data_IF_106640950756
#
_entry.id   IF_106640950756
#
_cell.length_a   1.000
_cell.length_b   1.000
_cell.length_c   1.000
_cell.angle_alpha   90.00
_cell.angle_beta   90.00
_cell.angle_gamma   90.00
#
_symmetry.space_group_name_H-M   'P 1'
#
loop_
_entity.id
_entity.type
_entity.pdbx_description
1 polymer ?
#
# COMPACT_ATOMS: atom_id res chain seq x y z
N UNK A 1 19.96 64.74 15.38
CA UNK A 1 18.88 63.93 15.30
C UNK A 1 18.73 63.19 13.99
N UNK A 2 19.57 61.83 14.24
CA UNK A 2 19.03 60.57 13.06
C UNK A 2 18.06 59.53 12.89
N UNK A 3 16.94 59.91 12.94
CA UNK A 3 15.59 58.84 12.86
C UNK A 3 15.72 57.70 11.75
N UNK A 4 16.08 56.89 12.49
CA UNK A 4 16.21 55.13 12.09
C UNK A 4 15.28 55.06 11.54
N UNK A 5 14.46 54.29 10.65
CA UNK A 5 13.53 53.28 10.01
C UNK A 5 14.30 52.27 9.87
N UNK A 6 13.61 50.77 10.49
CA UNK A 6 13.40 49.55 11.15
C UNK A 6 12.17 49.13 9.76
N UNK A 7 12.75 48.50 8.87
CA UNK A 7 12.10 47.37 8.15
C UNK A 7 11.76 46.63 7.97
N UNK A 8 10.85 46.03 8.90
CA UNK A 8 10.25 44.96 9.26
C UNK A 8 10.32 44.09 8.03
N UNK A 9 10.63 43.16 8.00
CA UNK A 9 10.57 42.01 6.60
C UNK A 9 9.61 41.05 7.22
N UNK A 10 7.91 41.03 6.91
CA UNK A 10 7.29 39.84 6.97
C UNK A 10 7.67 38.63 5.98
N UNK A 11 7.97 37.76 6.80
CA UNK A 11 8.36 36.60 5.88
C UNK A 11 7.17 35.53 5.89
N UNK A 12 6.60 35.87 4.33
CA UNK A 12 5.51 35.15 4.18
C UNK A 12 5.72 33.21 3.94
N UNK A 13 5.44 32.46 5.13
CA UNK A 13 5.74 31.31 4.84
C UNK A 13 4.86 30.71 4.19
N UNK A 14 5.05 30.47 3.06
CA UNK A 14 4.11 29.56 1.98
C UNK A 14 4.33 28.03 2.45
N UNK A 15 3.24 27.60 3.55
CA UNK A 15 2.83 26.31 3.10
C UNK A 15 2.64 25.31 2.28
N UNK A 16 3.68 24.69 1.63
CA UNK A 16 3.34 24.01 0.56
C UNK A 16 2.28 22.55 1.13
N UNK A 17 0.89 22.88 0.83
CA UNK A 17 0.16 21.96 1.73
C UNK A 17 0.64 20.61 0.36
N UNK A 18 0.65 19.65 0.86
CA UNK A 18 1.06 18.53 0.27
C UNK A 18 -0.33 17.89 -0.09
N UNK A 19 -1.14 18.07 -1.48
CA UNK A 19 -2.50 17.37 -1.74
C UNK A 19 -2.20 16.34 -1.24
N UNK A 20 -3.02 15.89 -0.69
CA UNK A 20 -3.38 14.52 0.10
C UNK A 20 -3.76 13.98 -1.01
N UNK A 21 -3.78 12.49 -1.46
CA UNK A 21 -4.66 11.60 -2.45
C UNK A 21 -6.23 11.78 -1.79
N UNK A 22 -6.84 12.55 -2.93
CA UNK A 22 -8.24 12.56 -2.87
C UNK A 22 -8.81 11.43 -2.64
N UNK A 23 -9.86 10.81 -1.87
CA UNK A 23 -10.92 9.61 -1.80
C UNK A 23 -12.07 9.70 -1.82
N UNK A 24 -13.16 9.42 -2.75
CA UNK A 24 -14.21 9.41 -2.58
C UNK A 24 -15.17 8.53 -1.34
N UNK A 25 -14.58 8.16 -0.84
CA UNK A 25 -15.24 7.21 0.00
C UNK A 25 -16.89 7.01 -0.07
N UNK A 26 -17.77 7.42 -0.32
CA UNK A 26 -19.12 7.43 -0.25
C UNK A 26 -19.61 7.39 -1.48
N UNK A 27 -18.73 7.16 -2.64
CA UNK A 27 -18.66 6.92 -3.87
C UNK A 27 -18.48 5.25 -3.92
N UNK A 28 -17.33 4.59 -3.08
CA UNK A 28 -16.69 3.68 -3.11
C UNK A 28 -17.60 2.57 -2.01
N UNK A 29 -18.18 3.00 -1.28
CA UNK A 29 -19.60 2.39 -0.69
C UNK A 29 -20.05 2.01 -1.61
N UNK A 30 -20.86 2.93 -1.79
CA UNK A 30 -22.05 2.86 -3.16
C UNK A 30 -21.66 1.78 -4.06
N UNK A 31 -20.13 1.67 -5.03
CA UNK A 31 -19.86 0.50 -5.85
C UNK A 31 -19.50 -0.47 -5.36
N UNK A 32 -18.72 -0.47 -3.88
CA UNK A 32 -19.59 -2.18 -3.25
C UNK A 32 -20.47 -2.65 -2.83
N UNK A 33 -21.76 -1.77 -2.61
CA UNK A 33 -22.80 -2.51 -2.49
C UNK A 33 -23.36 -2.97 -3.83
N UNK A 34 -23.46 -1.67 -4.69
CA UNK A 34 -23.80 -2.29 -6.21
C UNK A 34 -23.37 -3.55 -6.76
N UNK A 35 -22.10 -3.40 -6.80
CA UNK A 35 -21.12 -4.69 -7.61
C UNK A 35 -20.92 -5.84 -6.53
N UNK A 36 -21.01 -5.89 -4.80
CA UNK A 36 -20.73 -6.89 -4.49
C UNK A 36 -21.66 -7.21 -3.20
N UNK A 37 -22.48 -6.30 -3.10
CA UNK A 37 -23.51 -6.48 -2.33
C UNK A 37 -23.06 -6.04 -1.06
N UNK A 38 -24.24 -6.05 -0.09
CA UNK A 38 -24.21 -5.05 1.22
C UNK A 38 -22.76 -5.34 2.43
N UNK A 39 -22.56 -6.71 2.22
CA UNK A 39 -21.57 -7.36 3.36
C UNK A 39 -20.34 -6.48 2.26
N UNK A 40 -19.60 -5.72 1.72
CA UNK A 40 -18.87 -5.47 0.87
C UNK A 40 -18.89 -4.24 0.95
N UNK A 41 -20.15 -3.57 0.73
CA UNK A 41 -20.62 -1.86 1.52
C UNK A 41 -20.08 -1.80 2.96
N UNK A 42 -20.59 -2.46 4.05
CA UNK A 42 -19.91 -2.45 5.34
C UNK A 42 -18.40 -2.73 5.58
N UNK A 43 -17.93 -3.95 4.39
CA UNK A 43 -16.23 -3.65 4.16
C UNK A 43 -15.55 -2.66 4.11
N UNK A 44 -16.02 -1.60 2.90
CA UNK A 44 -15.88 0.06 2.98
C UNK A 44 -15.80 1.09 3.66
N UNK A 45 -17.04 0.42 4.74
CA UNK A 45 -17.10 1.53 5.86
C UNK A 45 -16.48 0.96 6.70
N UNK A 46 -15.44 0.01 7.06
CA UNK A 46 -14.67 0.12 7.73
C UNK A 46 -13.99 0.29 7.42
N UNK A 47 -13.24 0.15 6.39
CA UNK A 47 -12.01 0.99 5.51
C UNK A 47 -12.11 1.90 5.74
N UNK A 48 -12.95 3.09 5.67
CA UNK A 48 -13.16 3.92 6.09
C UNK A 48 -12.57 4.60 7.44
N UNK A 49 -13.39 3.93 8.48
CA UNK A 49 -13.59 3.64 9.93
C UNK A 49 -11.55 3.78 10.25
N UNK A 50 -11.06 3.02 9.35
CA UNK A 50 -9.95 2.43 9.71
C UNK A 50 -8.81 4.02 8.85
N UNK A 51 -9.45 4.20 8.03
CA UNK A 51 -8.42 5.94 7.96
C UNK A 51 -9.14 6.95 8.58
N UNK A 52 -9.91 7.14 9.29
CA UNK A 52 -10.29 7.80 10.22
C UNK A 52 -9.45 8.18 11.35
N UNK A 53 -9.54 6.88 11.46
CA UNK A 53 -8.65 6.34 13.24
C UNK A 53 -7.43 6.70 13.14
N UNK A 54 -6.77 6.27 12.08
CA UNK A 54 -5.42 6.70 11.82
C UNK A 54 -4.95 7.62 11.07
N UNK A 55 -5.84 8.41 10.89
CA UNK A 55 -5.26 9.75 10.32
C UNK A 55 -4.28 10.67 10.49
N UNK A 56 -4.29 10.61 12.39
CA UNK A 56 -3.53 11.09 13.45
C UNK A 56 -2.27 10.73 14.06
N UNK A 57 -2.74 9.61 13.64
CA UNK A 57 -1.32 8.44 14.41
C UNK A 57 -0.06 8.43 14.01
N UNK A 58 0.65 8.31 14.46
CA UNK A 58 2.49 7.81 14.35
C UNK A 58 2.09 7.11 13.11
N UNK A 59 3.36 6.90 12.20
CA UNK A 59 3.82 5.72 10.69
C UNK A 59 3.74 4.41 11.40
N UNK A 60 4.50 4.16 12.62
CA UNK A 60 4.56 3.26 12.95
C UNK A 60 2.91 2.31 13.09
N UNK A 61 2.00 3.07 13.96
CA UNK A 61 0.75 2.49 14.52
C UNK A 61 -0.13 2.11 12.68
N UNK A 62 0.19 3.53 12.11
CA UNK A 62 -0.56 3.50 10.69
C UNK A 62 -0.28 1.90 10.03
N UNK A 63 0.93 1.83 9.94
CA UNK A 63 1.55 0.47 9.56
C UNK A 63 0.84 -0.71 9.76
N UNK A 64 0.86 -0.55 11.49
CA UNK A 64 0.20 -1.85 12.31
C UNK A 64 -1.06 -2.27 12.19
N UNK A 65 -1.61 -0.69 12.00
CA UNK A 65 -3.08 -1.46 11.74
C UNK A 65 -3.87 -1.49 10.44
N UNK A 66 -3.00 -0.93 9.43
CA UNK A 66 -3.20 -1.54 8.15
C UNK A 66 -3.30 -2.72 7.69
N UNK A 67 -1.86 -3.18 8.38
CA UNK A 67 -1.41 -4.58 7.90
C UNK A 67 -2.55 -5.50 8.85
N UNK A 68 -2.93 -5.61 9.88
CA UNK A 68 -4.03 -6.03 10.81
C UNK A 68 -5.06 -6.04 9.95
N UNK A 69 -5.64 -4.86 9.68
CA UNK A 69 -6.62 -4.40 9.14
C UNK A 69 -6.69 -5.46 7.86
N UNK A 70 -6.06 -6.18 6.83
CA UNK A 70 -6.59 -6.41 5.58
C UNK A 70 -6.07 -8.05 6.00
N UNK A 71 -5.03 -8.18 6.95
CA UNK A 71 -5.00 -9.62 7.30
C UNK A 71 -6.18 -10.59 7.81
N UNK A 72 -6.92 -9.65 8.65
CA UNK A 72 -8.04 -10.40 9.29
C UNK A 72 -9.27 -10.13 8.29
N UNK A 73 -9.33 -9.20 7.67
CA UNK A 73 -10.45 -8.82 6.61
C UNK A 73 -10.69 -9.60 5.56
N UNK A 74 -9.38 -10.56 5.11
CA UNK A 74 -9.25 -10.49 3.85
C UNK A 74 -8.72 -11.86 3.66
N UNK A 75 -9.60 -12.98 3.12
CA UNK A 75 -9.19 -14.55 3.19
C UNK A 75 -8.16 -14.70 1.66
N UNK A 76 -7.34 -15.07 2.13
CA UNK A 76 -6.19 -15.54 0.50
C UNK A 76 -7.05 -16.76 0.31
N UNK A 77 -7.02 -16.30 -1.03
CA UNK A 77 -7.42 -17.48 -2.49
C UNK A 77 -6.51 -17.01 -3.43
N UNK A 78 -6.17 -17.91 -4.56
CA UNK A 78 -5.92 -17.78 -5.63
C UNK A 78 -6.70 -17.18 -6.68
N UNK A 79 -6.43 -16.45 -7.72
CA UNK A 79 -6.79 -15.82 -8.62
C UNK A 79 -7.93 -15.96 -9.47
N UNK A 80 -7.45 -17.43 -9.85
CA UNK A 80 -8.01 -18.34 -10.94
C UNK A 80 -9.77 -18.68 -9.92
N UNK A 81 -9.52 -18.80 -8.53
CA UNK A 81 -10.98 -19.05 -8.06
C UNK A 81 -11.94 -17.89 -7.92
N UNK A 82 -10.63 -16.81 -7.61
CA UNK A 82 -11.99 -15.32 -7.37
C UNK A 82 -12.21 -14.80 -8.56
N UNK A 83 -11.07 -14.63 -9.82
CA UNK A 83 -11.69 -13.83 -11.30
C UNK A 83 -11.77 -14.66 -12.05
N UNK A 84 -11.39 -16.08 -12.11
CA UNK A 84 -11.50 -17.00 -13.14
C UNK A 84 -10.31 -16.45 -14.16
N UNK A 85 -9.02 -15.84 -13.42
CA UNK A 85 -7.96 -15.31 -14.42
C UNK A 85 -6.34 -15.84 -13.91
N UNK A 86 -5.62 -16.02 -14.11
CA UNK A 86 -4.53 -16.89 -14.10
C UNK A 86 -3.73 -15.50 -12.92
N UNK A 87 -3.68 -14.16 -12.70
CA UNK A 87 -2.75 -13.64 -12.60
C UNK A 87 -4.05 -11.86 -12.78
N UNK A 88 -4.44 -11.45 -11.50
CA UNK A 88 -5.56 -9.78 -11.62
C UNK A 88 -4.88 -9.47 -10.70
N UNK A 89 -4.95 -8.23 -10.49
CA UNK A 89 -4.20 -7.40 -8.94
C UNK A 89 -5.52 -6.48 -9.29
N UNK A 90 -5.89 -6.78 -8.36
CA UNK A 90 -7.42 -6.29 -7.67
C UNK A 90 -7.11 -4.98 -7.07
N UNK A 91 -8.19 -3.86 -7.14
CA UNK A 91 -8.06 -2.34 -6.26
C UNK A 91 -8.58 -2.82 -4.67
N UNK A 92 -8.10 -1.78 -4.25
CA UNK A 92 -8.45 -2.23 -2.46
C UNK A 92 -10.20 -2.28 -2.53
N UNK A 93 -10.94 -1.47 -3.08
CA UNK A 93 -12.60 -2.01 -3.81
C UNK A 93 -12.79 -3.53 -4.23
N UNK A 94 -12.28 -4.10 -5.13
CA UNK A 94 -12.14 -5.30 -5.85
C UNK A 94 -11.72 -6.20 -4.51
N UNK A 95 -10.50 -5.96 -3.65
CA UNK A 95 -10.21 -6.87 -2.33
C UNK A 95 -11.21 -6.70 -1.63
N UNK A 96 -11.97 -5.52 -1.08
CA UNK A 96 -12.45 -5.46 -0.23
C UNK A 96 -13.99 -6.36 -0.67
N UNK A 97 -14.21 -5.93 -1.75
CA UNK A 97 -15.81 -6.12 -2.50
C UNK A 97 -15.96 -8.06 -2.31
N UNK A 98 -14.70 -8.70 -3.12
CA UNK A 98 -14.81 -9.65 -2.60
C UNK A 98 -14.40 -10.71 -0.93
N UNK A 99 -13.57 -9.80 -0.72
CA UNK A 99 -12.92 -10.10 0.95
C UNK A 99 -12.51 -11.19 0.81
N UNK A 100 -11.53 -11.00 -0.61
CA UNK A 100 -10.66 -12.26 -1.40
C UNK A 100 -9.36 -11.68 -1.75
N UNK A 101 -8.37 -12.22 -1.98
CA UNK A 101 -7.14 -11.58 -2.40
C UNK A 101 -6.34 -12.89 -2.40
N UNK A 102 -5.04 -12.39 -2.95
CA UNK A 102 -4.01 -13.25 -3.34
C UNK A 102 -2.63 -11.80 -2.85
N UNK A 103 -1.11 -12.21 -2.85
CA UNK A 103 -0.40 -11.51 -2.27
C UNK A 103 -0.13 -10.27 -2.66
N UNK A 104 -0.71 -10.18 -3.99
CA UNK A 104 -0.53 -8.52 -5.01
C UNK A 104 -1.98 -7.88 -4.47
N UNK A 105 -3.07 -8.39 -4.21
CA UNK A 105 -4.04 -7.71 -4.19
C UNK A 105 -3.87 -7.71 -2.36
N UNK A 106 -3.12 -8.53 -0.99
CA UNK A 106 -3.11 -7.76 0.15
C UNK A 106 -1.89 -6.43 0.07
N UNK A 107 -1.05 -6.51 -0.75
CA UNK A 107 0.15 -5.99 -0.89
C UNK A 107 -0.66 -4.19 -1.53
N UNK A 108 -1.13 -4.44 -2.83
CA UNK A 108 -1.61 -3.10 -2.96
C UNK A 108 -2.60 -2.40 -2.20
N UNK A 109 -3.48 -3.25 -1.86
CA UNK A 109 -4.37 -2.86 -1.00
C UNK A 109 -3.78 -1.85 0.65
N UNK A 110 -2.95 -2.70 0.90
CA UNK A 110 -2.06 -1.72 2.10
C UNK A 110 -0.96 -0.88 1.73
N UNK A 111 -0.76 -0.93 0.34
CA UNK A 111 0.17 0.44 -0.14
C UNK A 111 -1.06 1.90 -0.17
N UNK A 112 -1.96 1.41 -0.76
CA UNK A 112 -2.78 2.33 -1.19
C UNK A 112 -3.44 2.91 0.09
N UNK A 113 -4.02 2.16 1.25
CA UNK A 113 -4.49 2.62 1.97
C UNK A 113 -3.02 3.92 2.92
N UNK A 114 -2.14 3.04 2.61
CA UNK A 114 -0.74 3.76 3.84
C UNK A 114 -0.46 5.25 3.20
N UNK A 115 -0.90 5.26 1.73
CA UNK A 115 -0.88 6.74 1.03
C UNK A 115 -1.79 7.45 1.23
N UNK A 116 -2.81 6.75 1.24
CA UNK A 116 -3.83 7.62 1.83
C UNK A 116 -3.69 8.18 2.90
N UNK A 117 -3.35 7.28 4.46
CA UNK A 117 -2.58 7.83 5.32
C UNK A 117 -1.80 9.01 5.47
N UNK A 118 -1.10 9.24 4.28
CA UNK A 118 0.16 10.41 4.59
C UNK A 118 1.13 9.95 4.52
N UNK A 119 1.63 8.48 4.41
CA UNK A 119 2.53 7.61 4.33
C UNK A 119 3.63 8.43 3.38
N UNK A 120 4.71 8.72 3.17
CA UNK A 120 5.45 8.98 1.56
C UNK A 120 5.41 7.82 0.78
N UNK A 121 4.92 8.04 -0.66
CA UNK A 121 5.23 7.46 -1.65
C UNK A 121 6.62 6.60 -1.72
N UNK A 122 8.03 7.23 -1.62
CA UNK A 122 9.41 6.89 -2.03
C UNK A 122 9.38 6.05 -0.48
N UNK A 123 8.73 5.94 0.54
CA UNK A 123 9.10 5.09 1.95
C UNK A 123 7.97 3.78 1.42
N UNK A 124 7.46 3.86 0.40
CA UNK A 124 6.62 2.53 0.16
C UNK A 124 6.94 1.65 -1.10
N UNK A 125 7.16 0.51 -1.00
CA UNK A 125 7.24 -0.35 -2.29
C UNK A 125 6.34 -1.81 -2.36
N UNK A 126 6.23 -2.27 -3.62
CA UNK A 126 5.39 -3.38 -3.84
C UNK A 126 6.76 -4.35 -4.06
N UNK A 127 6.96 -5.12 -3.53
CA UNK A 127 8.27 -6.23 -3.81
C UNK A 127 8.02 -7.33 -3.52
N UNK A 128 8.56 -7.78 -4.49
CA UNK A 128 8.22 -9.22 -5.18
C UNK A 128 9.56 -9.98 -4.68
N UNK A 129 9.13 -10.77 -3.93
CA UNK A 129 9.99 -11.92 -3.12
C UNK A 129 10.22 -13.44 -3.72
N UNK A 130 11.14 -14.43 -3.86
CA UNK A 130 10.97 -16.03 -3.77
C UNK A 130 10.87 -15.97 -2.33
N UNK A 131 9.67 -16.48 -2.34
CA UNK A 131 9.64 -16.81 -0.49
C UNK A 131 9.24 -18.38 0.23
N UNK A 132 10.00 -18.80 0.72
CA UNK A 132 10.27 -20.32 1.37
C UNK A 132 9.30 -20.72 2.15
N UNK A 133 8.38 -21.31 1.88
CA UNK A 133 7.38 -21.65 2.52
C UNK A 133 7.53 -23.03 3.41
N UNK A 134 6.79 -23.04 4.32
CA UNK A 134 7.29 -24.71 5.25
C UNK A 134 7.82 -24.33 6.33
N UNK A 135 8.56 -23.51 6.64
CA UNK A 135 10.24 -23.32 7.68
C UNK A 135 11.35 -23.81 7.02
N UNK A 136 12.18 -23.05 7.52
CA UNK A 136 13.79 -23.14 7.23
C UNK A 136 14.32 -24.54 7.04
N UNK A 137 13.67 -25.39 6.92
CA UNK A 137 14.41 -26.26 6.14
C UNK A 137 13.78 -26.85 4.72
N UNK A 138 12.33 -26.16 4.71
CA UNK A 138 11.39 -26.54 3.47
C UNK A 138 12.31 -26.20 2.17
N UNK A 139 12.23 -26.99 1.04
CA UNK A 139 12.72 -26.53 -0.80
C UNK A 139 11.36 -26.16 -1.05
N UNK A 140 10.46 -25.81 -0.43
CA UNK A 140 9.57 -25.32 -1.40
C UNK A 140 9.47 -23.63 -1.73
N UNK A 141 9.20 -23.22 -2.41
CA UNK A 141 9.68 -21.89 -3.23
C UNK A 141 8.85 -21.34 -3.69
N UNK A 142 8.01 -20.28 -3.66
CA UNK A 142 7.03 -19.69 -4.32
C UNK A 142 7.19 -18.27 -4.89
N UNK A 143 6.56 -17.67 -5.48
CA UNK A 143 6.93 -16.43 -6.10
C UNK A 143 5.51 -16.08 -4.85
N UNK A 144 6.17 -14.17 -4.73
CA UNK A 144 5.24 -13.71 -3.46
C UNK A 144 5.62 -11.99 -3.32
N UNK A 145 4.87 -11.56 -3.17
CA UNK A 145 4.52 -10.04 -3.24
C UNK A 145 4.39 -9.77 -1.71
N UNK A 146 5.42 -8.86 -0.87
CA UNK A 146 5.32 -8.06 -0.03
C UNK A 146 5.13 -6.47 0.08
N UNK A 147 4.92 -5.96 0.93
CA UNK A 147 5.20 -4.08 0.90
C UNK A 147 6.23 -3.92 2.10
N UNK A 148 7.23 -3.43 1.08
CA UNK A 148 8.62 -3.33 2.27
C UNK A 148 8.05 -1.67 2.54
N UNK A 149 8.56 -1.19 3.65
CA UNK A 149 8.19 0.23 4.07
C UNK A 149 9.88 0.58 4.66
N UNK A 150 10.21 1.79 4.10
CA UNK A 150 11.77 2.40 4.41
C UNK A 150 11.32 3.57 5.81
N UNK A 151 11.82 3.60 6.76
CA UNK A 151 11.82 4.51 7.38
C UNK A 151 12.33 6.23 7.38
N UNK A 152 14.02 5.45 6.10
CA UNK A 152 14.94 6.50 6.05
C UNK A 152 15.28 6.01 4.28
N UNK A 153 15.67 6.75 3.19
CA UNK A 153 16.42 6.16 1.98
C UNK A 153 17.07 4.91 2.04
N UNK A 154 18.11 5.13 3.29
CA UNK A 154 18.89 4.11 3.21
C UNK A 154 18.92 2.91 4.05
N UNK A 155 17.18 2.98 5.25
CA UNK A 155 17.31 2.36 6.07
C UNK A 155 16.44 0.62 5.83
N UNK A 156 17.22 -0.63 6.67
CA UNK A 156 16.76 -1.49 6.45
C UNK A 156 14.95 -1.26 6.19
N UNK A 157 14.61 -1.79 5.39
CA UNK A 157 12.79 -1.90 5.33
C UNK A 157 12.34 -3.05 6.48
N UNK A 158 11.12 -2.52 6.82
CA UNK A 158 10.12 -2.97 7.47
C UNK A 158 9.35 -3.93 6.31
N UNK A 159 8.91 -5.13 6.64
CA UNK A 159 8.04 -5.84 5.47
C UNK A 159 6.93 -6.37 6.42
N UNK A 160 5.52 -5.63 5.42
CA UNK A 160 3.95 -6.36 6.11
C UNK A 160 3.89 -7.10 5.01
N UNK A 161 3.21 -8.37 5.45
CA UNK A 161 3.31 -9.33 4.63
C UNK A 161 1.41 -10.10 4.81
N UNK A 162 0.97 -11.01 4.48
CA UNK A 162 0.15 -11.74 4.58
C UNK A 162 0.43 -12.85 5.27
N UNK A 163 1.17 -13.28 5.08
CA UNK A 163 1.82 -15.20 5.59
C UNK A 163 2.18 -14.82 6.88
N UNK A 164 2.33 -13.93 7.67
CA UNK A 164 2.76 -13.60 9.09
C UNK A 164 1.98 -11.85 9.37
N UNK A 165 1.76 -11.82 10.45
CA UNK A 165 0.81 -10.83 10.97
C UNK A 165 1.47 -9.89 11.48
N UNK A 166 3.04 -10.12 11.99
CA UNK A 166 4.24 -9.55 12.59
C UNK A 166 4.76 -8.68 11.47
N UNK A 167 5.09 -7.29 11.90
CA UNK A 167 6.05 -6.39 10.90
C UNK A 167 7.33 -6.81 10.96
N UNK A 168 8.24 -7.33 10.34
CA UNK A 168 9.80 -7.41 11.24
C UNK A 168 10.69 -6.78 10.11
N UNK A 169 11.73 -6.33 10.31
CA UNK A 169 12.94 -5.52 9.43
C UNK A 169 13.22 -7.21 8.69
N UNK A 170 13.58 -6.49 7.35
CA UNK A 170 14.11 -7.44 6.29
C UNK A 170 15.16 -8.48 6.73
N UNK A 171 16.01 -8.54 7.44
CA UNK A 171 16.93 -9.21 7.93
C UNK A 171 16.29 -10.35 8.52
N UNK A 172 14.98 -9.85 9.38
CA UNK A 172 14.28 -10.89 10.42
C UNK A 172 13.76 -12.18 9.25
N UNK A 173 13.44 -11.46 7.90
CA UNK A 173 12.80 -12.50 7.29
C UNK A 173 13.75 -13.28 6.31
N UNK A 174 14.95 -14.14 6.94
CA UNK A 174 15.90 -15.56 6.14
C UNK A 174 14.49 -15.95 4.98
N UNK A 175 13.64 -16.05 4.89
CA UNK A 175 12.09 -17.02 3.58
C UNK A 175 12.30 -16.37 2.93
N UNK A 176 12.70 -14.88 2.60
CA UNK A 176 12.23 -14.09 1.23
C UNK A 176 13.62 -13.67 0.86
N UNK A 177 13.96 -14.01 -0.49
CA UNK A 177 15.06 -13.33 -1.15
C UNK A 177 14.28 -12.48 -2.14
N UNK A 178 14.44 -11.01 -1.74
CA UNK A 178 14.29 -10.01 -3.09
C UNK A 178 14.59 -10.39 -4.39
N UNK A 179 13.36 -10.09 -5.42
CA UNK A 179 13.83 -10.00 -7.21
C UNK A 179 14.05 -8.68 -7.36
N UNK A 180 12.41 -7.98 -7.33
CA UNK A 180 12.71 -6.85 -8.01
C UNK A 180 11.39 -5.90 -6.70
N UNK A 181 11.71 -4.75 -6.61
CA UNK A 181 10.55 -3.93 -6.03
C UNK A 181 9.84 -2.53 -7.04
N UNK A 182 8.68 -1.61 -6.58
CA UNK A 182 8.14 -1.10 -7.54
C UNK A 182 7.41 0.05 -6.67
N UNK A 183 6.92 1.33 -7.04
CA UNK A 183 6.17 2.01 -6.45
C UNK A 183 5.75 2.97 -7.84
N UNK A 184 4.94 3.76 -7.60
CA UNK A 184 4.47 5.14 -8.23
C UNK A 184 5.88 5.60 -8.93
N UNK A 185 6.87 6.08 -8.45
CA UNK A 185 8.13 6.66 -8.87
C UNK A 185 8.92 6.05 -9.40
N UNK A 186 8.95 4.59 -9.77
CA UNK A 186 9.67 3.66 -10.29
C UNK A 186 10.10 2.28 -9.89
N UNK A 187 11.13 1.54 -10.74
CA UNK A 187 11.45 0.13 -10.33
C UNK A 187 13.06 0.01 -9.83
N UNK A 188 12.96 -0.54 -8.73
CA UNK A 188 14.19 -1.14 -8.23
C UNK A 188 14.93 -2.59 -8.39
N UNK A 189 15.85 -2.72 -9.19
CA UNK A 189 16.43 -4.02 -9.37
C UNK A 189 17.77 -4.06 -8.74
N UNK A 190 17.77 -5.46 -7.49
CA UNK A 190 18.88 -5.47 -7.05
C UNK A 190 19.96 -4.47 -6.22
N UNK A 191 18.95 -3.66 -5.30
CA UNK A 191 19.45 -2.92 -4.38
C UNK A 191 19.80 -1.19 -5.46
N UNK A 192 19.96 -1.18 -6.49
CA UNK A 192 19.97 0.00 -7.42
C UNK A 192 19.29 1.05 -7.16
N UNK A 193 19.42 2.38 -7.92
CA UNK A 193 18.96 3.36 -8.15
C UNK A 193 17.68 3.15 -8.99
N UNK A 194 16.71 3.29 -8.95
CA UNK A 194 15.35 3.51 -9.36
C UNK A 194 15.76 3.70 -10.97
N UNK A 195 14.96 2.77 -11.79
CA UNK A 195 14.55 2.79 -13.26
C UNK A 195 13.47 3.25 -13.62
N UNK A 196 13.67 4.81 -14.12
CA UNK A 196 12.57 5.60 -14.90
C UNK A 196 12.17 4.36 -15.78
N UNK A 197 10.81 4.09 -16.15
CA UNK A 197 10.95 4.14 -17.18
C UNK A 197 8.96 3.02 -16.76
N UNK A 198 8.30 2.86 -17.90
CA UNK A 198 7.35 2.42 -18.41
C UNK A 198 6.94 1.05 -16.93
N UNK A 199 5.80 1.50 -16.08
CA UNK A 199 5.69 0.61 -15.03
C UNK A 199 4.72 -0.34 -15.38
N UNK A 200 4.89 -1.48 -14.66
CA UNK A 200 4.38 -2.89 -14.64
C UNK A 200 3.11 -2.87 -15.25
N UNK A 201 2.77 -3.35 -16.55
CA UNK A 201 1.09 -2.97 -17.29
C UNK A 201 -0.13 -2.93 -16.46
N UNK A 202 0.16 -3.84 -15.66
CA UNK A 202 -0.84 -4.30 -14.45
C UNK A 202 -1.07 -3.59 -13.54
N UNK A 203 0.52 -3.32 -12.85
CA UNK A 203 0.03 -1.63 -11.91
C UNK A 203 -0.22 -0.76 -12.80
N UNK A 204 -0.29 -0.30 -13.88
CA UNK A 204 -0.59 0.76 -14.61
C UNK A 204 -2.26 0.68 -14.61
N UNK A 205 -2.98 -0.39 -15.23
CA UNK A 205 -4.42 -1.21 -15.08
C UNK A 205 -4.56 -0.89 -13.76
N UNK A 206 -4.32 -1.09 -12.65
CA UNK A 206 -5.01 -0.75 -10.98
C UNK A 206 -5.09 0.62 -10.91
N UNK A 207 -3.94 1.21 -11.25
CA UNK A 207 -4.17 2.68 -10.96
C UNK A 207 -5.14 2.89 -12.07
N UNK A 208 -5.62 2.98 -13.64
CA UNK A 208 -6.91 3.35 -14.01
C UNK A 208 -8.09 2.98 -13.47
N UNK A 209 -7.84 1.90 -13.00
CA UNK A 209 -9.22 1.04 -12.86
C UNK A 209 -9.37 1.95 -10.94
N UNK A 210 -8.55 2.20 -10.39
CA UNK A 210 -8.52 3.04 -8.92
C UNK A 210 -9.50 4.51 -9.43
N UNK A 211 -8.73 5.24 -10.26
CA UNK A 211 -9.52 6.84 -10.10
C UNK A 211 -10.34 6.24 -11.12
N UNK A 212 -11.12 5.48 -12.03
CA UNK A 212 -12.33 5.22 -11.80
C UNK A 212 -13.23 5.23 -10.99
N UNK A 213 -12.98 4.38 -9.98
CA UNK A 213 -13.55 4.11 -8.53
C UNK A 213 -13.75 5.45 -7.72
N UNK A 214 -12.63 6.15 -7.59
CA UNK A 214 -12.59 7.60 -7.21
C UNK A 214 -11.23 7.83 -6.02
N UNK A 215 -10.37 7.05 -6.18
CA UNK A 215 -9.22 6.60 -5.32
C UNK A 215 -7.93 7.55 -6.65
N UNK A 216 -7.64 8.46 -6.35
CA UNK A 216 -6.76 9.15 -6.91
C UNK A 216 -5.06 9.21 -6.69
#
# INVERSE_FOLDING_TARGET
MLTRWLAALSGLVCAAGVALAEVDIDRLVALAGQRYGEIAAASVIAWRDLLDVAATEPEAEKLRRVNEFFNRRVRFDDDAVIWNRPDYWATPLETLGRGRGDCEDFTIAKYVTLTLLGVPVDRLRLTYVRARIGGPRSTLVQAHMVLSYYPAPDAEPLVLDNLISDIRPASRRPDLTTVFSFNADGIWVGGGAPRAGGGLSKWQSVLERMRKEGID
#
